data_IF_027637087472
#
_entry.id   IF_027637087472
#
_cell.length_a   1.000
_cell.length_b   1.000
_cell.length_c   1.000
_cell.angle_alpha   90.00
_cell.angle_beta   90.00
_cell.angle_gamma   90.00
#
_symmetry.space_group_name_H-M   'P 1'
#
loop_
_entity.id
_entity.type
_entity.pdbx_description
1 polymer ?
#
# COMPACT_ATOMS: atom_id res chain seq x y z
N UNK A 1 35.39 13.05 -8.06
CA UNK A 1 33.68 12.68 -8.04
C UNK A 1 33.24 13.61 -9.05
N UNK A 2 32.46 12.99 -10.31
CA UNK A 2 31.94 13.70 -11.01
C UNK A 2 30.62 14.39 -9.89
N UNK A 3 30.63 15.74 -10.94
CA UNK A 3 29.34 16.02 -10.18
C UNK A 3 28.09 16.19 -11.42
N UNK A 4 27.02 16.37 -11.13
CA UNK A 4 25.64 16.62 -12.49
C UNK A 4 24.81 17.70 -11.77
N UNK A 5 24.54 18.07 -12.49
CA UNK A 5 23.00 18.86 -12.20
C UNK A 5 21.57 17.94 -11.55
N UNK A 6 21.22 18.54 -10.22
CA UNK A 6 20.30 17.52 -9.70
C UNK A 6 18.86 17.63 -10.72
N UNK A 7 18.71 18.12 -11.43
CA UNK A 7 17.30 18.04 -12.85
C UNK A 7 18.07 16.91 -13.59
N UNK A 8 19.12 16.84 -14.06
CA UNK A 8 19.88 15.72 -15.24
C UNK A 8 19.90 14.21 -14.21
N UNK A 9 20.16 14.42 -13.25
CA UNK A 9 20.50 13.16 -12.40
C UNK A 9 18.99 12.41 -12.05
N UNK A 10 17.98 13.53 -11.63
CA UNK A 10 16.41 12.69 -11.61
C UNK A 10 16.44 12.21 -12.46
N UNK A 11 16.35 12.43 -13.98
CA UNK A 11 15.98 11.77 -15.12
C UNK A 11 17.08 10.42 -15.28
N UNK A 12 18.75 10.74 -15.09
CA UNK A 12 19.45 9.69 -15.69
C UNK A 12 19.45 8.51 -14.39
N UNK A 13 18.49 8.95 -13.61
CA UNK A 13 18.27 7.62 -13.16
C UNK A 13 16.47 7.03 -12.32
N UNK A 14 15.57 7.83 -13.84
CA UNK A 14 14.63 7.26 -14.17
C UNK A 14 13.54 7.72 -13.03
N UNK A 15 14.01 8.29 -12.19
CA UNK A 15 13.13 8.91 -10.91
C UNK A 15 11.96 9.81 -11.38
N UNK A 16 12.45 10.77 -12.79
CA UNK A 16 11.35 11.49 -13.35
C UNK A 16 11.46 11.35 -15.12
N UNK A 17 10.36 11.33 -16.11
CA UNK A 17 10.45 10.79 -17.38
C UNK A 17 11.20 12.41 -17.85
N UNK A 18 11.37 13.39 -17.31
CA UNK A 18 11.74 14.30 -17.89
C UNK A 18 12.54 15.58 -17.04
N UNK A 19 13.80 16.49 -18.04
CA UNK A 19 13.78 17.62 -16.98
C UNK A 19 13.21 18.79 -16.41
N UNK A 20 11.90 18.66 -17.58
CA UNK A 20 11.26 19.69 -17.38
C UNK A 20 10.35 19.33 -16.41
N UNK A 21 9.81 17.88 -16.04
CA UNK A 21 8.80 17.50 -14.67
C UNK A 21 10.38 17.65 -13.96
N UNK A 22 11.53 17.49 -13.66
CA UNK A 22 12.38 17.37 -12.68
C UNK A 22 12.14 18.78 -12.19
N UNK A 23 11.94 19.89 -12.71
CA UNK A 23 12.40 21.04 -12.48
C UNK A 23 10.96 21.99 -11.43
N UNK A 24 9.80 21.22 -12.22
CA UNK A 24 8.56 21.76 -11.39
C UNK A 24 8.72 20.67 -10.37
N UNK A 25 8.91 19.60 -9.85
CA UNK A 25 9.14 18.95 -9.04
C UNK A 25 10.01 19.54 -7.85
N UNK A 26 11.05 20.12 -8.43
CA UNK A 26 12.33 20.50 -6.89
C UNK A 26 11.77 21.89 -7.12
N UNK A 27 10.91 22.88 -7.88
CA UNK A 27 10.39 23.96 -7.53
C UNK A 27 9.41 23.97 -6.71
N UNK A 28 8.65 22.91 -6.75
CA UNK A 28 7.71 22.39 -5.90
C UNK A 28 7.89 21.79 -4.47
N UNK A 29 9.36 21.96 -4.12
CA UNK A 29 9.88 21.71 -3.01
C UNK A 29 9.75 19.99 -2.78
N UNK A 30 9.74 19.27 -3.64
CA UNK A 30 9.13 17.79 -3.88
C UNK A 30 10.36 16.69 -3.82
N UNK A 31 11.56 17.95 -4.01
CA UNK A 31 12.50 17.16 -4.38
C UNK A 31 13.57 16.64 -2.94
N UNK A 32 14.44 15.40 -2.61
CA UNK A 32 15.17 15.57 -1.60
C UNK A 32 16.87 14.94 -1.74
N UNK A 33 17.52 15.29 -0.96
CA UNK A 33 18.37 14.31 -0.84
C UNK A 33 18.80 14.26 0.20
N UNK A 34 18.44 13.28 0.68
CA UNK A 34 18.23 12.49 2.42
C UNK A 34 17.68 13.47 3.09
N UNK A 35 17.74 13.98 4.35
CA UNK A 35 16.79 15.09 4.75
C UNK A 35 16.63 16.27 3.70
N UNK A 36 17.73 16.74 3.21
CA UNK A 36 17.61 18.08 2.41
C UNK A 36 17.24 18.65 1.38
N UNK A 37 16.23 19.25 1.63
CA UNK A 37 15.25 19.82 -0.04
C UNK A 37 16.36 20.24 -0.80
N UNK A 38 16.06 19.61 -2.35
CA UNK A 38 16.86 20.32 -3.21
C UNK A 38 16.25 21.80 -3.28
N UNK A 39 16.93 22.74 -3.77
CA UNK A 39 16.70 24.41 -3.65
C UNK A 39 16.59 24.43 -5.02
N UNK A 40 17.21 23.92 -5.72
CA UNK A 40 17.43 24.74 -7.31
C UNK A 40 17.73 23.43 -8.10
N UNK A 41 16.67 23.57 -9.68
CA UNK A 41 17.32 22.22 -10.76
C UNK A 41 18.76 22.32 -10.78
N UNK A 42 19.73 23.16 -10.86
CA UNK A 42 20.77 23.62 -11.49
C UNK A 42 21.84 23.02 -10.29
N UNK A 43 21.47 22.27 -8.90
CA UNK A 43 22.20 22.46 -8.15
C UNK A 43 22.91 21.27 -8.46
N UNK A 44 24.76 21.39 -8.30
CA UNK A 44 25.51 20.18 -8.33
C UNK A 44 25.69 19.19 -7.29
N UNK A 45 24.92 18.05 -7.64
CA UNK A 45 24.88 16.88 -6.80
C UNK A 45 26.09 16.06 -7.00
N UNK A 46 26.87 15.24 -6.22
CA UNK A 46 27.52 14.13 -6.36
C UNK A 46 27.00 13.16 -7.41
N UNK A 47 27.35 12.60 -8.45
CA UNK A 47 26.55 11.01 -8.71
C UNK A 47 26.19 10.66 -7.75
N UNK A 48 26.95 9.87 -6.73
CA UNK A 48 25.81 9.02 -5.90
C UNK A 48 25.64 9.74 -4.81
N UNK A 49 24.57 10.90 -5.13
CA UNK A 49 23.82 11.40 -3.76
C UNK A 49 22.76 10.63 -3.73
N UNK A 50 22.05 10.67 -2.52
CA UNK A 50 20.65 9.89 -2.55
C UNK A 50 19.81 10.83 -3.31
N UNK A 51 19.11 10.37 -3.78
CA UNK A 51 17.77 11.29 -4.34
C UNK A 51 16.16 10.71 -4.28
N UNK A 52 15.63 11.53 -3.83
CA UNK A 52 14.06 11.14 -3.87
C UNK A 52 13.23 12.51 -4.45
N UNK A 53 12.37 11.70 -4.91
CA UNK A 53 11.08 12.76 -5.00
C UNK A 53 10.18 12.26 -3.75
N UNK A 54 9.96 13.30 -3.32
CA UNK A 54 8.62 12.56 -2.57
C UNK A 54 7.07 13.51 -3.03
N UNK A 55 6.28 12.97 -3.19
CA UNK A 55 4.88 13.26 -3.52
C UNK A 55 4.84 12.77 -5.72
N UNK A 56 5.77 12.08 -5.69
CA UNK A 56 5.77 11.03 -6.73
C UNK A 56 4.39 11.25 -7.49
N UNK A 57 4.46 12.00 -9.12
CA UNK A 57 3.29 10.97 -9.34
C UNK A 57 2.81 9.78 -9.64
N UNK A 58 2.47 9.33 -8.54
CA UNK A 58 1.53 7.87 -8.94
C UNK A 58 0.01 7.97 -9.34
N UNK A 59 0.21 6.93 -10.42
CA UNK A 59 -1.52 7.65 -11.14
C UNK A 59 -2.93 7.37 -10.57
N UNK A 60 -2.27 6.89 -9.13
CA UNK A 60 -3.58 6.99 -8.06
C UNK A 60 -3.79 8.08 -6.97
N UNK A 61 -4.85 8.07 -6.48
CA UNK A 61 -5.36 9.42 -5.50
C UNK A 61 -4.22 9.32 -4.08
N UNK A 62 -3.50 8.14 -4.08
CA UNK A 62 -2.15 8.16 -2.93
C UNK A 62 -1.30 7.52 -3.00
N UNK A 63 -0.21 7.28 -2.60
CA UNK A 63 1.36 6.38 -2.30
C UNK A 63 1.09 5.41 -1.81
N UNK A 64 -0.09 4.83 -1.75
CA UNK A 64 -0.61 3.49 -1.08
C UNK A 64 -0.92 2.69 -2.32
N UNK A 65 -0.91 3.57 -3.21
CA UNK A 65 -1.81 2.70 -4.73
C UNK A 65 -0.28 1.65 -5.28
N UNK A 66 0.90 2.47 -4.97
CA UNK A 66 2.05 1.67 -5.48
C UNK A 66 1.97 0.33 -4.82
N UNK A 67 1.65 0.39 -3.51
CA UNK A 67 1.63 -1.27 -2.72
C UNK A 67 1.02 -2.08 -3.46
N UNK A 68 -0.11 -1.48 -3.75
CA UNK A 68 -1.06 -2.98 -4.18
C UNK A 68 -0.47 -2.91 -5.85
N UNK A 69 -0.21 -1.83 -6.55
CA UNK A 69 0.40 -1.68 -8.22
C UNK A 69 1.15 -3.01 -7.55
N UNK A 70 2.19 -2.81 -7.52
CA UNK A 70 3.19 -3.84 -7.34
C UNK A 70 2.95 -5.18 -6.88
N UNK A 71 2.02 -5.18 -5.82
CA UNK A 71 1.50 -7.02 -5.55
C UNK A 71 0.80 -7.50 -6.52
N UNK A 72 -0.51 -7.06 -7.54
CA UNK A 72 -0.46 -7.04 -8.11
C UNK A 72 0.24 -7.60 -9.60
N UNK A 73 1.18 -6.96 -9.79
CA UNK A 73 2.06 -7.36 -10.75
C UNK A 73 3.23 -8.81 -10.22
N UNK A 74 3.78 -8.12 -8.95
CA UNK A 74 4.49 -9.67 -8.83
C UNK A 74 3.81 -10.98 -8.45
N UNK A 75 2.92 -11.26 -7.96
CA UNK A 75 1.71 -12.19 -7.62
C UNK A 75 0.75 -12.71 -8.73
N UNK A 76 0.69 -11.63 -9.74
CA UNK A 76 0.31 -12.08 -11.25
C UNK A 76 -1.49 -11.99 -10.74
N UNK A 77 -1.85 -11.31 -10.07
CA UNK A 77 -3.39 -11.12 -9.45
C UNK A 77 -3.65 -9.95 -10.55
N UNK A 78 -5.38 -10.09 -10.65
CA UNK A 78 -5.93 -9.58 -11.70
C UNK A 78 -7.36 -9.02 -10.39
N UNK A 79 -8.00 -7.77 -10.48
CA UNK A 79 -9.29 -7.46 -10.12
C UNK A 79 -10.24 -7.29 -11.23
N UNK A 80 -9.85 -8.01 -12.39
CA UNK A 80 -10.68 -7.56 -13.37
C UNK A 80 -12.33 -8.13 -13.17
N UNK A 81 -13.20 -7.60 -13.28
CA UNK A 81 -14.57 -7.62 -13.38
C UNK A 81 -14.94 -9.07 -12.23
N UNK A 82 -14.10 -8.36 -10.94
CA UNK A 82 -14.29 -8.60 -10.02
C UNK A 82 -14.92 -7.75 -8.62
N UNK A 83 -15.69 -8.26 -7.92
CA UNK A 83 -16.71 -7.50 -6.85
C UNK A 83 -15.11 -8.01 -5.78
N UNK A 84 -14.67 -6.28 -5.48
CA UNK A 84 -13.76 -6.22 -4.43
C UNK A 84 -13.84 -5.75 -3.08
N UNK A 85 -12.84 -6.26 -2.17
CA UNK A 85 -12.86 -5.55 -1.32
C UNK A 85 -12.20 -4.89 -0.37
N UNK A 86 -11.93 -3.40 0.44
CA UNK A 86 -10.76 -2.73 0.47
C UNK A 86 -10.88 -2.32 1.67
N UNK A 87 -9.81 -2.80 2.59
CA UNK A 87 -10.24 -2.56 4.36
C UNK A 87 -8.92 -1.78 4.41
N UNK A 88 -9.56 -1.06 5.17
CA UNK A 88 -8.33 1.01 5.74
C UNK A 88 -8.29 1.26 4.48
N UNK A 89 -9.50 1.88 3.13
CA UNK A 89 -9.54 2.48 1.82
C UNK A 89 -9.09 4.06 2.31
N UNK A 90 -9.00 4.57 3.55
CA UNK A 90 -8.20 5.84 3.86
C UNK A 90 -8.59 7.00 2.62
N UNK A 91 -7.76 7.21 2.11
CA UNK A 91 -7.60 8.31 1.09
C UNK A 91 -8.28 7.61 -0.23
N UNK A 92 -8.18 6.59 -0.37
CA UNK A 92 -8.72 5.36 -1.57
C UNK A 92 -7.56 5.05 -2.35
N UNK A 93 -6.00 4.74 -2.03
CA UNK A 93 -5.09 4.50 -2.85
C UNK A 93 -5.31 3.05 -3.55
N UNK A 94 -5.36 2.05 -2.51
CA UNK A 94 -6.23 0.42 -2.92
C UNK A 94 -7.36 0.55 -3.81
N UNK A 95 -8.13 1.33 -3.53
CA UNK A 95 -9.67 1.25 -4.26
C UNK A 95 -9.25 1.85 -5.54
N UNK A 96 -8.81 3.12 -5.94
CA UNK A 96 -8.23 3.51 -6.98
C UNK A 96 -7.35 2.39 -8.30
N UNK A 97 -5.99 1.42 -7.60
CA UNK A 97 -5.80 0.35 -8.46
C UNK A 97 -6.81 -0.20 -8.92
N UNK A 98 -7.42 -1.07 -7.73
CA UNK A 98 -8.61 -1.89 -8.06
C UNK A 98 -9.10 -1.65 -9.42
N UNK A 99 -10.07 -0.16 -9.47
CA UNK A 99 -10.37 0.35 -10.28
C UNK A 99 -10.35 0.51 -11.54
N UNK A 100 -8.85 0.68 -11.79
CA UNK A 100 -8.22 1.09 -12.53
C UNK A 100 -7.79 -0.18 -13.18
N UNK A 101 -7.21 -1.45 -12.94
CA UNK A 101 -7.26 -2.27 -13.04
C UNK A 101 -8.37 -3.16 -13.31
N UNK A 102 -9.87 -2.79 -13.71
CA UNK A 102 -11.10 -3.31 -14.15
C UNK A 102 -11.82 -3.77 -13.06
N UNK A 103 -11.92 -3.80 -11.63
CA UNK A 103 -12.43 -3.75 -10.84
C UNK A 103 -14.13 -3.73 -11.37
N UNK A 104 -14.72 -4.48 -11.37
CA UNK A 104 -16.23 -4.41 -11.60
C UNK A 104 -16.92 -3.58 -10.51
N UNK A 105 -16.77 -3.51 -8.85
CA UNK A 105 -17.07 -2.77 -7.87
C UNK A 105 -15.93 -3.03 -6.59
N UNK A 106 -16.10 -2.40 -5.96
CA UNK A 106 -15.34 -1.91 -4.27
C UNK A 106 -16.18 -1.46 -3.54
N UNK A 107 -15.80 -2.23 -2.53
CA UNK A 107 -16.45 -1.70 -0.97
C UNK A 107 -15.49 -1.45 -0.51
N UNK A 108 -15.11 -0.04 -0.21
CA UNK A 108 -14.20 0.60 0.45
C UNK A 108 -14.42 0.87 1.96
N UNK A 109 -13.85 0.29 2.77
CA UNK A 109 -14.27 0.38 4.30
C UNK A 109 -13.11 0.46 4.75
N UNK A 110 -13.62 1.61 5.84
CA UNK A 110 -12.70 2.47 6.63
C UNK A 110 -13.57 2.45 8.51
N UNK A 111 -12.55 2.61 9.19
CA UNK A 111 -13.41 3.37 10.29
C UNK A 111 -13.23 4.81 10.69
N UNK A 112 -12.70 5.55 9.35
CA UNK A 112 -12.38 7.32 9.43
C UNK A 112 -13.99 7.57 8.99
N UNK A 113 -13.91 9.14 8.55
CA UNK A 113 -15.00 9.52 8.02
C UNK A 113 -14.10 10.44 6.77
N UNK A 114 -14.76 10.99 5.96
CA UNK A 114 -14.33 11.95 5.00
C UNK A 114 -13.04 11.58 4.19
N UNK A 115 -12.53 10.30 4.72
CA UNK A 115 -11.17 10.83 4.18
C UNK A 115 -11.46 10.02 2.71
N UNK A 116 -12.09 9.61 1.82
CA UNK A 116 -11.94 8.82 0.78
C UNK A 116 -12.29 10.10 -0.28
N UNK A 117 -11.23 10.35 -1.17
CA UNK A 117 -11.05 11.01 -2.42
C UNK A 117 -12.37 11.21 -3.50
N UNK A 118 -12.77 12.69 -3.53
CA UNK A 118 -14.14 12.99 -4.34
C UNK A 118 -14.17 11.94 -6.10
N UNK A 119 -13.44 12.04 -6.28
CA UNK A 119 -13.27 11.25 -7.32
C UNK A 119 -13.52 9.43 -7.53
N UNK A 120 -13.23 8.85 -6.05
CA UNK A 120 -13.45 7.50 -5.96
C UNK A 120 -15.08 7.43 -5.36
N UNK A 121 -15.23 8.48 -4.19
CA UNK A 121 -16.25 8.84 -3.61
C UNK A 121 -17.77 8.62 -4.79
N UNK A 122 -17.45 9.23 -5.20
CA UNK A 122 -18.43 9.55 -6.97
C UNK A 122 -18.22 9.03 -8.10
N UNK A 123 -17.21 7.98 -7.86
CA UNK A 123 -17.23 6.32 -8.92
C UNK A 123 -18.42 5.51 -8.72
N UNK A 124 -19.44 5.37 -9.45
CA UNK A 124 -20.64 4.28 -9.27
C UNK A 124 -20.32 2.54 -9.13
N UNK A 125 -19.38 2.33 -9.19
CA UNK A 125 -18.39 1.11 -8.92
C UNK A 125 -18.16 1.07 -7.42
N UNK A 126 -17.76 2.63 -6.59
CA UNK A 126 -18.00 2.43 -5.13
C UNK A 126 -18.68 2.47 -4.30
N UNK A 127 -18.76 1.40 -3.10
CA UNK A 127 -19.94 1.47 -2.32
C UNK A 127 -18.63 2.13 -1.05
N UNK A 128 -19.27 3.03 -0.41
CA UNK A 128 -18.03 3.79 0.48
C UNK A 128 -18.91 3.38 1.90
N UNK A 129 -17.96 2.58 3.17
CA UNK A 129 -18.49 2.23 3.73
C UNK A 129 -17.57 2.68 4.94
N UNK A 130 -17.85 4.14 5.29
CA UNK A 130 -17.48 4.86 6.66
C UNK A 130 -17.69 4.37 7.89
N UNK A 131 -17.14 4.40 8.97
CA UNK A 131 -17.12 4.49 10.59
C UNK A 131 -17.48 2.99 10.48
N UNK A 132 -17.04 2.24 9.55
CA UNK A 132 -17.62 0.68 9.44
C UNK A 132 -16.06 -0.28 10.19
N UNK A 133 -16.61 -0.95 11.02
CA UNK A 133 -15.26 -1.90 11.72
C UNK A 133 -14.86 -3.10 10.64
N UNK A 134 -14.06 -3.21 10.11
CA UNK A 134 -13.88 -4.20 9.71
C UNK A 134 -14.13 -5.63 10.01
N UNK A 135 -13.80 -5.86 11.69
CA UNK A 135 -14.05 -6.84 12.34
C UNK A 135 -15.95 -7.38 12.56
N UNK A 136 -16.74 -5.80 11.88
CA UNK A 136 -17.86 -6.26 12.25
C UNK A 136 -18.48 -6.74 10.87
N UNK A 137 -17.97 -6.80 9.83
CA UNK A 137 -18.49 -7.26 8.49
C UNK A 137 -19.02 -8.33 8.27
N UNK A 138 -20.47 -8.89 7.93
CA UNK A 138 -21.20 -9.30 7.66
C UNK A 138 -21.68 -9.89 6.24
N UNK A 139 -22.60 -10.62 6.41
CA UNK A 139 -23.26 -10.85 4.48
C UNK A 139 -24.51 -9.60 4.53
N UNK A 140 -24.82 -8.85 5.44
CA UNK A 140 -25.86 -7.99 5.87
C UNK A 140 -25.20 -6.70 4.67
N UNK A 141 -23.71 -6.48 5.51
CA UNK A 141 -23.23 -5.78 4.84
C UNK A 141 -22.55 -5.43 3.56
N UNK A 142 -21.58 -6.82 3.35
CA UNK A 142 -20.98 -7.17 1.98
C UNK A 142 -22.44 -8.29 1.59
N UNK A 143 -23.22 -8.29 0.66
CA UNK A 143 -24.35 -9.20 0.10
C UNK A 143 -23.80 -9.44 -1.32
N UNK A 144 -22.68 -9.15 -1.46
CA UNK A 144 -21.83 -10.06 -2.87
C UNK A 144 -20.59 -10.57 -2.28
N UNK A 145 -20.25 -11.69 -2.09
CA UNK A 145 -19.07 -12.31 -1.64
C UNK A 145 -17.72 -11.43 -2.34
N UNK A 146 -16.89 -10.95 -2.20
CA UNK A 146 -15.65 -10.22 -2.93
C UNK A 146 -14.84 -11.31 -3.23
N UNK A 147 -14.41 -11.45 -4.50
CA UNK A 147 -13.69 -12.70 -5.41
C UNK A 147 -12.31 -11.87 -4.72
N UNK A 148 -11.95 -10.66 -4.15
CA UNK A 148 -10.69 -9.76 -4.09
C UNK A 148 -10.77 -9.16 -2.57
N UNK A 149 -9.99 -9.43 -1.83
CA UNK A 149 -9.52 -8.89 -0.51
C UNK A 149 -8.25 -8.05 -0.44
N UNK A 150 -8.21 -6.89 -0.06
CA UNK A 150 -7.40 -5.60 -0.10
C UNK A 150 -7.54 -5.17 1.14
N UNK A 151 -5.95 -5.66 1.91
CA UNK A 151 -5.75 -4.50 2.85
C UNK A 151 -4.89 -3.67 3.78
N UNK A 152 -4.48 -2.37 3.69
CA UNK A 152 -3.88 -1.14 4.22
C UNK A 152 -4.00 -0.80 5.25
N UNK A 153 -4.63 -1.65 6.21
CA UNK A 153 -5.25 -1.07 7.96
C UNK A 153 -3.79 -0.45 8.49
N UNK A 154 -4.03 0.55 9.79
CA UNK A 154 -3.36 0.86 10.54
C UNK A 154 -3.60 0.87 11.78
N UNK A 155 -3.02 1.08 12.87
CA UNK A 155 -2.62 0.89 14.64
C UNK A 155 -4.33 -0.46 14.91
N UNK A 156 -3.75 -1.56 13.90
CA UNK A 156 -4.61 -3.17 14.31
C UNK A 156 -3.50 -4.06 13.46
N UNK A 157 -3.42 -5.28 14.01
CA UNK A 157 -2.83 -6.70 13.70
C UNK A 157 -3.90 -6.91 12.57
N UNK A 158 -3.08 -7.93 11.64
CA UNK A 158 -3.93 -8.78 10.63
C UNK A 158 -4.83 -9.55 11.18
N UNK A 159 -4.64 -10.49 12.12
CA UNK A 159 -4.56 -11.23 12.63
C UNK A 159 -5.89 -11.32 13.67
N UNK A 160 -6.44 -9.42 13.69
CA UNK A 160 -7.45 -8.96 14.62
C UNK A 160 -8.82 -8.40 13.12
N UNK A 161 -8.06 -7.63 11.84
CA UNK A 161 -8.74 -7.18 11.16
C UNK A 161 -9.21 -8.10 10.23
N UNK A 162 -8.40 -8.89 9.61
CA UNK A 162 -9.01 -9.32 8.51
C UNK A 162 -9.73 -10.65 8.72
N UNK A 163 -10.30 -11.54 9.63
CA UNK A 163 -10.91 -12.88 9.90
C UNK A 163 -12.19 -12.74 9.14
N UNK A 164 -13.25 -11.52 9.34
CA UNK A 164 -14.64 -11.49 8.97
C UNK A 164 -14.52 -11.26 7.68
N UNK A 165 -13.37 -10.26 7.18
CA UNK A 165 -13.14 -10.30 5.42
C UNK A 165 -12.66 -11.40 4.78
N UNK A 166 -12.21 -12.05 5.26
CA UNK A 166 -12.06 -13.49 4.41
C UNK A 166 -12.70 -14.07 4.59
N UNK A 167 -13.69 -14.69 5.83
CA UNK A 167 -14.57 -15.36 5.65
C UNK A 167 -15.69 -15.17 4.66
N UNK A 168 -16.08 -13.87 4.29
CA UNK A 168 -16.99 -13.46 3.14
C UNK A 168 -16.41 -13.48 2.07
N UNK A 169 -14.81 -14.05 1.72
CA UNK A 169 -14.42 -14.07 0.21
C UNK A 169 -14.99 -15.08 -0.55
N UNK A 170 -15.32 -15.04 -1.55
CA UNK A 170 -15.83 -16.42 -2.55
C UNK A 170 -14.63 -17.52 -2.42
N UNK A 171 -15.38 -17.97 -2.92
CA UNK A 171 -14.25 -19.51 -3.10
C UNK A 171 -13.41 -19.20 -5.12
N UNK A 172 -12.64 -19.16 -5.10
CA UNK A 172 -11.42 -19.13 -5.94
C UNK A 172 -10.94 -17.52 -5.70
N UNK A 173 -11.30 -16.89 -4.64
CA UNK A 173 -10.77 -15.39 -4.01
C UNK A 173 -9.51 -15.16 -4.09
N UNK A 174 -7.98 -14.35 -4.31
CA UNK A 174 -7.41 -14.06 -3.73
C UNK A 174 -7.37 -12.69 -2.80
N UNK A 175 -6.79 -12.63 -1.59
CA UNK A 175 -6.38 -11.23 -1.11
C UNK A 175 -4.81 -10.94 -1.29
N UNK A 176 -4.81 -9.76 -0.69
CA UNK A 176 -3.73 -9.27 -0.29
C UNK A 176 -3.45 -7.74 0.96
N UNK A 177 -2.70 -8.00 1.43
CA UNK A 177 -2.79 -7.54 2.74
C UNK A 177 -1.00 -7.03 3.04
N UNK A 178 -1.34 -5.75 3.69
CA UNK A 178 0.09 -5.17 4.03
C UNK A 178 0.52 -6.04 5.77
N UNK A 179 1.90 -6.38 5.81
CA UNK A 179 2.24 -6.87 7.04
C UNK A 179 2.99 -5.40 7.69
N UNK A 180 2.86 -4.63 8.77
CA UNK A 180 3.36 -3.55 9.69
C UNK A 180 3.80 -4.20 10.48
N UNK A 181 4.91 -4.06 10.84
CA UNK A 181 6.06 -4.64 11.72
C UNK A 181 5.88 -4.00 13.44
N UNK A 182 5.19 -2.72 12.84
CA UNK A 182 5.01 -1.43 14.00
C UNK A 182 4.07 -1.99 14.90
N UNK A 183 2.71 -2.63 13.87
CA UNK A 183 1.48 -3.04 14.46
C UNK A 183 1.58 -4.08 14.86
N UNK A 184 2.42 -5.48 14.36
CA UNK A 184 2.07 -6.56 14.95
C UNK A 184 3.11 -7.45 15.86
N UNK A 185 4.13 -7.00 15.68
CA UNK A 185 5.60 -6.58 17.05
C UNK A 185 5.09 -6.47 18.30
N UNK A 186 5.57 -7.02 19.35
CA UNK A 186 5.48 -6.56 20.61
C UNK A 186 6.19 -5.44 20.86
N UNK A 187 5.46 -4.76 21.94
CA UNK A 187 5.52 -3.04 22.38
C UNK A 187 7.04 -2.87 22.50
N UNK A 188 7.92 -4.16 23.39
CA UNK A 188 9.26 -4.24 23.79
C UNK A 188 10.18 -4.49 21.99
N UNK A 189 9.90 -4.53 20.96
CA UNK A 189 10.75 -4.79 20.02
C UNK A 189 10.42 -3.42 18.91
N UNK A 190 9.50 -2.62 19.11
CA UNK A 190 9.30 -1.22 18.43
C UNK A 190 10.37 0.04 18.88
N UNK A 191 11.08 0.47 18.33
CA UNK A 191 12.06 1.69 18.16
C UNK A 191 11.41 2.59 18.55
N UNK A 192 12.75 3.46 18.98
CA UNK A 192 11.83 5.30 18.55
C UNK A 192 11.41 5.59 17.69
N UNK A 193 10.25 6.53 17.75
CA UNK A 193 9.48 6.89 16.91
C UNK A 193 8.46 5.94 16.34
N UNK A 194 8.29 5.12 16.71
CA UNK A 194 7.28 3.37 16.51
C UNK A 194 7.62 3.03 15.43
N UNK A 195 9.38 2.76 14.85
CA UNK A 195 9.82 2.71 13.91
C UNK A 195 10.81 1.29 14.53
N UNK A 196 10.48 -0.15 13.30
CA UNK A 196 11.06 -1.38 13.36
C UNK A 196 12.35 -1.54 12.53
N UNK A 197 13.51 -1.55 13.16
CA UNK A 197 14.55 -1.27 12.42
C UNK A 197 15.14 -2.78 12.48
N UNK A 198 14.77 -3.53 13.55
CA UNK A 198 15.94 -5.10 13.15
C UNK A 198 15.12 -6.00 12.18
N UNK A 199 15.98 -6.22 11.39
CA UNK A 199 15.57 -7.35 10.21
C UNK A 199 15.14 -9.05 10.92
N UNK A 200 15.77 -9.04 11.85
CA UNK A 200 15.27 -10.14 12.97
C UNK A 200 13.52 -10.31 13.31
N UNK A 201 13.18 -8.92 13.50
CA UNK A 201 12.16 -8.90 13.65
C UNK A 201 11.09 -8.63 12.95
N UNK A 202 11.60 -8.19 11.41
CA UNK A 202 10.96 -8.10 10.69
C UNK A 202 10.30 -9.56 9.65
N UNK A 203 11.86 -10.39 9.96
CA UNK A 203 11.39 -12.13 9.55
C UNK A 203 10.26 -12.86 10.80
N UNK A 204 10.56 -12.83 11.65
CA UNK A 204 10.26 -13.53 12.94
C UNK A 204 8.12 -13.03 12.58
N UNK A 205 7.82 -11.53 12.30
CA UNK A 205 6.69 -10.75 12.42
C UNK A 205 6.05 -11.76 10.65
N UNK A 206 6.79 -11.70 9.85
CA UNK A 206 6.80 -12.17 8.43
C UNK A 206 6.19 -13.96 8.98
N UNK A 207 6.88 -14.25 9.24
CA UNK A 207 6.33 -15.80 9.81
C UNK A 207 5.37 -16.19 10.65
N UNK A 208 5.19 -15.40 11.55
CA UNK A 208 4.24 -15.11 12.27
C UNK A 208 3.07 -14.79 11.27
N UNK A 209 2.82 -13.86 10.57
CA UNK A 209 1.45 -13.52 9.90
C UNK A 209 1.30 -14.88 9.00
N UNK A 210 2.68 -15.43 7.95
CA UNK A 210 2.55 -16.66 7.24
C UNK A 210 2.07 -18.06 8.00
N UNK A 211 2.03 -17.79 8.63
CA UNK A 211 1.81 -19.27 9.53
C UNK A 211 0.45 -18.97 10.12
N UNK A 212 -0.03 -17.51 10.66
CA UNK A 212 -1.58 -17.41 10.60
C UNK A 212 -2.72 -17.91 9.72
N UNK A 213 -1.86 -17.49 8.52
CA UNK A 213 -2.40 -17.72 7.19
C UNK A 213 -3.13 -18.53 6.81
N UNK A 214 -1.75 -19.23 6.68
CA UNK A 214 -1.86 -21.16 6.54
C UNK A 214 -2.51 -21.53 7.25
N UNK A 215 -2.96 -21.07 8.75
CA UNK A 215 -3.88 -21.97 9.62
C UNK A 215 -5.36 -21.76 8.90
N UNK A 216 -5.51 -20.67 8.20
CA UNK A 216 -6.97 -20.59 7.49
C UNK A 216 -7.65 -21.44 6.77
N UNK A 217 -8.89 -22.11 6.93
CA UNK A 217 -9.64 -23.13 6.29
C UNK A 217 -9.48 -22.25 4.81
N UNK A 218 -9.05 -23.54 3.73
CA UNK A 218 -9.25 -23.22 2.32
C UNK A 218 -8.11 -22.45 1.88
N UNK A 219 -7.47 -21.29 2.17
CA UNK A 219 -6.63 -20.64 2.17
C UNK A 219 -5.22 -21.04 1.55
N UNK A 220 -4.50 -20.90 0.59
CA UNK A 220 -3.19 -21.22 0.35
C UNK A 220 -2.42 -19.60 0.73
N UNK A 221 -1.02 -19.15 0.84
CA UNK A 221 -0.22 -18.23 0.95
C UNK A 221 0.38 -18.29 -0.83
N UNK A 222 0.77 -17.31 -1.05
CA UNK A 222 1.31 -17.36 -2.27
C UNK A 222 2.61 -16.98 -2.27
N UNK A 223 3.26 -15.90 -1.36
CA UNK A 223 4.36 -15.67 -0.77
C UNK A 223 4.42 -14.03 -0.03
N UNK A 224 5.42 -13.66 0.75
CA UNK A 224 5.68 -12.71 0.55
C UNK A 224 6.80 -11.61 0.27
N UNK A 225 6.64 -10.24 -0.29
CA UNK A 225 7.29 -9.16 -0.84
C UNK A 225 7.35 -7.98 0.40
N UNK A 226 8.82 -7.63 -0.26
CA UNK A 226 9.07 -6.28 0.53
C UNK A 226 8.04 -4.87 0.23
N UNK A 227 7.83 -4.49 0.82
CA UNK A 227 6.74 -2.91 -0.33
C UNK A 227 7.33 -2.21 -0.70
N UNK A 228 7.41 -1.74 -2.11
CA UNK A 228 7.99 -0.85 -3.24
C UNK A 228 8.64 0.88 -2.56
N UNK A 229 7.23 0.79 -1.40
CA UNK A 229 7.75 2.00 -0.67
C UNK A 229 8.11 1.87 0.95
N UNK A 230 8.29 2.63 1.73
CA UNK A 230 8.40 2.69 3.03
C UNK A 230 6.90 3.30 3.53
N UNK A 231 6.66 2.70 4.84
CA UNK A 231 5.77 3.74 5.59
C UNK A 231 6.39 5.09 5.81
N UNK A 232 5.09 5.94 6.35
CA UNK A 232 5.53 7.66 6.62
C UNK A 232 6.40 7.62 7.67
N UNK A 233 6.95 7.07 8.59
CA UNK A 233 7.88 7.31 9.50
C UNK A 233 9.07 6.26 9.25
N UNK A 234 9.08 5.83 7.87
CA UNK A 234 10.31 4.78 7.39
C UNK A 234 10.32 3.61 7.91
N UNK A 235 9.10 2.68 8.32
CA UNK A 235 8.88 1.74 8.55
C UNK A 235 9.26 0.70 7.19
N UNK A 236 9.95 -0.37 7.07
CA UNK A 236 9.66 -1.50 6.27
C UNK A 236 7.89 -2.35 6.41
N UNK A 237 7.65 -2.38 4.96
CA UNK A 237 6.44 -3.00 5.15
C UNK A 237 6.50 -4.16 4.33
N UNK A 238 5.63 -4.76 4.73
CA UNK A 238 5.54 -6.12 3.68
C UNK A 238 3.93 -6.44 2.93
N UNK A 239 4.21 -7.24 1.72
CA UNK A 239 2.94 -7.47 1.05
C UNK A 239 2.65 -9.16 1.16
N UNK A 240 1.57 -9.51 1.92
CA UNK A 240 1.27 -11.10 1.77
C UNK A 240 0.03 -11.55 0.90
N UNK A 241 0.33 -12.31 0.24
CA UNK A 241 -0.74 -12.50 -0.82
C UNK A 241 -1.23 -14.21 -0.57
N UNK A 242 -2.59 -14.24 -0.58
CA UNK A 242 -2.93 -15.70 -0.82
C UNK A 242 -4.29 -15.61 -1.62
N UNK A 243 -4.72 -17.19 -1.83
CA UNK A 243 -5.90 -17.59 -2.64
C UNK A 243 -6.51 -18.73 -2.04
N UNK A 244 -8.02 -18.26 -2.18
CA UNK A 244 -9.07 -19.42 -1.61
C UNK A 244 -9.39 -20.26 -2.91
N UNK A 245 -9.27 -22.18 -2.07
CA UNK A 245 -9.46 -22.25 -3.18
C UNK A 245 -11.20 -22.63 -3.35
#
# INVERSE_FOLDING_TARGET
MARRRADQLLVDRGLVESRTKAQALIMAGLVFSAEKRIAKAGDQLPEEAPLEVRGQPHPWVSRGGCKLAHALEHFSLSPLDRVCLDIGASTGGFTDVLLTHGARSVYAVDVGHGQLAWKLRSDPRVTVLEKCNARNLDTSIIPIAPAVVVCDASFIGLRTVLPAALELAASGAWAVALIKPQFEAGQDQIGAKGVVRDPAVHESVCATIEEWWRGLEGWTVLGIEESPITGPEGNKEFLIAARKA
#
